data_IF_089023178042
#
_entry.id   IF_089023178042
#
_cell.length_a   1.000
_cell.length_b   1.000
_cell.length_c   1.000
_cell.angle_alpha   90.00
_cell.angle_beta   90.00
_cell.angle_gamma   90.00
#
_symmetry.space_group_name_H-M   'P 1'
#
loop_
_entity.id
_entity.type
_entity.pdbx_description
1 polymer ?
#
# COMPACT_ATOMS: atom_id res chain seq x y z
N UNK A 1 -11.70 -1.64 12.36
CA UNK A 1 -11.15 -1.64 11.84
C UNK A 1 -11.29 -2.11 10.22
N UNK A 2 -11.71 -1.36 9.13
CA UNK A 2 -12.42 -1.76 8.22
C UNK A 2 -11.07 -1.68 7.16
N UNK A 3 -11.18 -2.75 6.47
CA UNK A 3 -10.28 -2.28 5.23
C UNK A 3 -10.57 -2.80 3.64
N UNK A 4 -10.81 -1.70 3.36
CA UNK A 4 -11.45 -1.97 1.15
C UNK A 4 -10.54 -2.21 0.34
N UNK A 5 -10.17 -3.07 -0.13
CA UNK A 5 -9.15 -3.69 -0.94
C UNK A 5 -9.49 -2.71 -2.32
N UNK A 6 -8.96 -1.23 -2.59
CA UNK A 6 -9.88 -0.80 -4.06
C UNK A 6 -8.81 -1.36 -5.17
N UNK A 7 -7.61 -1.71 -5.00
CA UNK A 7 -6.49 -2.07 -5.96
C UNK A 7 -6.04 -3.35 -4.93
N UNK A 8 -5.55 -4.36 -5.37
CA UNK A 8 -4.26 -5.44 -5.36
C UNK A 8 -2.88 -6.04 -5.91
N UNK A 9 -3.30 -5.06 -6.97
CA UNK A 9 -2.02 -5.82 -7.91
C UNK A 9 -1.22 -4.88 -8.11
N UNK A 10 0.20 -5.53 -8.99
CA UNK A 10 1.03 -4.48 -8.93
C UNK A 10 1.31 -4.34 -10.68
N UNK A 11 0.04 -4.02 -10.91
CA UNK A 11 -0.02 -3.16 -11.99
C UNK A 11 -1.14 -3.26 -12.82
N UNK A 12 -1.40 -2.87 -13.49
CA UNK A 12 -2.93 -2.72 -14.38
C UNK A 12 -3.72 -3.74 -15.65
N UNK A 13 -4.70 -4.08 -15.58
CA UNK A 13 -5.49 -4.50 -16.39
C UNK A 13 -7.14 -4.75 -16.38
N UNK A 14 -7.92 -5.17 -17.33
CA UNK A 14 -9.06 -4.88 -16.93
C UNK A 14 -9.88 -5.13 -15.90
N UNK A 15 -9.30 -6.38 -15.34
CA UNK A 15 -9.65 -7.49 -14.00
C UNK A 15 -8.75 -6.60 -13.14
N UNK A 16 -7.42 -6.55 -13.41
CA UNK A 16 -6.76 -6.04 -12.28
C UNK A 16 -6.12 -4.50 -12.24
N UNK A 17 -6.50 -3.51 -10.87
CA UNK A 17 -6.98 -2.55 -10.53
C UNK A 17 -4.93 -2.40 -9.21
N UNK A 18 -4.34 -1.25 -9.58
CA UNK A 18 -3.02 -0.97 -8.94
C UNK A 18 -3.22 -1.19 -7.79
N UNK A 19 -2.08 -1.17 -6.34
CA UNK A 19 -2.46 -1.34 -5.06
C UNK A 19 -3.04 0.03 -4.69
N UNK A 20 -4.05 -0.11 -3.77
CA UNK A 20 -4.66 0.90 -3.11
C UNK A 20 -5.69 0.52 -1.83
N UNK A 21 -5.45 0.71 -0.67
CA UNK A 21 -6.35 0.11 0.41
C UNK A 21 -7.17 1.80 0.80
N UNK A 22 -8.42 1.53 1.30
CA UNK A 22 -9.11 2.27 1.89
C UNK A 22 -9.51 2.12 2.82
N UNK A 23 -8.99 2.52 4.59
CA UNK A 23 -8.87 2.51 5.59
C UNK A 23 -10.26 2.83 5.99
N UNK A 24 -11.16 2.44 6.96
CA UNK A 24 -12.20 3.24 6.96
C UNK A 24 -13.18 4.10 6.62
N UNK A 25 -13.13 4.21 5.07
CA UNK A 25 -13.34 5.46 3.88
C UNK A 25 -12.62 6.62 3.60
N UNK A 26 -11.81 6.51 4.89
CA UNK A 26 -11.28 8.18 5.01
C UNK A 26 -9.80 7.98 4.55
N UNK A 27 -8.83 7.11 4.61
CA UNK A 27 -7.60 7.10 4.74
C UNK A 27 -7.46 5.74 3.76
N UNK A 28 -6.14 6.65 2.16
CA UNK A 28 -5.90 5.76 1.54
C UNK A 28 -4.39 5.32 1.82
N UNK A 29 -3.91 4.26 1.60
CA UNK A 29 -2.84 3.47 1.91
C UNK A 29 -2.53 2.98 0.49
N UNK A 30 -1.72 3.94 -0.05
CA UNK A 30 -1.26 4.10 -1.32
C UNK A 30 -2.47 4.35 -2.68
N UNK A 31 -2.30 5.04 -3.54
CA UNK A 31 -2.94 5.62 -4.80
C UNK A 31 -2.80 5.00 -5.62
N UNK A 32 -2.61 3.80 -6.17
CA UNK A 32 -2.35 3.26 -7.39
C UNK A 32 -4.16 3.50 -8.03
N UNK A 33 -5.06 2.80 -7.52
CA UNK A 33 -6.30 3.04 -8.02
C UNK A 33 -7.27 3.91 -7.10
N UNK A 34 -6.69 5.15 -6.49
CA UNK A 34 -8.18 5.37 -5.88
C UNK A 34 -8.98 5.82 -6.41
N UNK A 35 -8.60 7.33 -7.83
CA UNK A 35 -9.94 7.99 -8.16
C UNK A 35 -10.56 6.95 -9.44
N UNK A 36 -10.08 5.20 -9.86
CA UNK A 36 -10.78 4.37 -10.59
C UNK A 36 -11.74 4.00 -9.75
N UNK A 37 -11.11 3.12 -8.72
CA UNK A 37 -12.21 2.84 -7.59
C UNK A 37 -13.77 3.45 -6.70
N UNK A 38 -13.18 4.30 -6.79
CA UNK A 38 -14.52 5.04 -6.28
C UNK A 38 -15.10 6.36 -6.87
N UNK A 39 -16.55 6.54 -6.33
CA UNK A 39 -17.01 8.16 -7.36
C UNK A 39 -16.13 8.82 -6.57
N UNK A 40 -16.64 9.70 -7.07
CA UNK A 40 -16.46 11.06 -6.63
C UNK A 40 -16.94 11.91 -5.24
N UNK A 41 -18.41 11.27 -4.98
CA UNK A 41 -18.34 11.95 -3.48
C UNK A 41 -17.75 10.72 -2.85
N UNK A 42 -17.25 9.64 -2.72
CA UNK A 42 -16.77 8.86 -2.24
C UNK A 42 -15.10 9.27 -2.11
N UNK A 43 -14.36 10.05 -3.06
CA UNK A 43 -13.20 10.40 -3.17
C UNK A 43 -13.21 11.77 -2.29
N UNK A 44 -14.35 12.75 -1.64
CA UNK A 44 -14.46 13.82 -1.53
C UNK A 44 -14.03 13.08 0.42
N UNK A 45 -15.01 12.44 0.59
CA UNK A 45 -14.66 11.86 2.07
C UNK A 45 -12.99 11.19 2.25
N UNK A 46 -12.38 10.37 1.33
CA UNK A 46 -11.00 10.64 1.83
C UNK A 46 -9.90 11.84 1.84
N UNK A 47 -9.37 12.13 3.51
CA UNK A 47 -8.43 13.21 3.60
C UNK A 47 -7.37 13.00 4.01
N UNK A 48 -6.83 11.96 3.79
CA UNK A 48 -5.19 11.60 4.26
C UNK A 48 -4.45 10.15 3.53
N UNK A 49 -4.36 10.34 2.81
CA UNK A 49 -3.05 9.42 1.47
C UNK A 49 -1.48 8.93 2.53
N UNK A 50 -1.40 7.94 2.76
CA UNK A 50 -0.11 7.53 3.34
C UNK A 50 0.42 6.89 1.84
N UNK A 51 1.51 6.76 1.89
CA UNK A 51 2.39 6.60 0.43
C UNK A 51 3.11 5.24 0.88
N UNK A 52 3.39 4.66 0.75
CA UNK A 52 4.72 3.15 0.92
C UNK A 52 6.05 3.82 0.03
N UNK A 53 6.01 3.75 -1.51
CA UNK A 53 6.98 4.40 -2.22
C UNK A 53 6.31 4.95 -3.23
N UNK A 54 7.15 5.59 -4.02
CA UNK A 54 6.81 6.50 -5.23
C UNK A 54 6.94 5.93 -6.73
N UNK A 55 6.86 4.33 -6.69
CA UNK A 55 6.49 3.61 -7.79
C UNK A 55 5.11 3.64 -8.44
N UNK A 56 4.43 3.99 -9.51
CA UNK A 56 3.93 4.50 -10.31
C UNK A 56 2.24 3.55 -10.01
N UNK A 57 2.66 2.35 -9.98
CA UNK A 57 1.04 1.46 -9.25
C UNK A 57 0.80 1.46 -8.05
N UNK A 58 1.57 2.73 -7.09
CA UNK A 58 1.49 2.83 -5.81
C UNK A 58 0.77 4.62 -6.03
N UNK A 59 1.40 5.58 -6.94
CA UNK A 59 0.39 6.58 -7.14
C UNK A 59 0.02 7.17 -8.31
N UNK A 60 -0.12 6.63 -9.26
CA UNK A 60 -1.08 6.61 -10.60
C UNK A 60 -2.29 7.01 -10.35
N UNK A 61 -2.65 7.17 -9.35
CA UNK A 61 -4.21 7.58 -9.74
C UNK A 61 -4.05 8.91 -8.61
N UNK A 62 -3.04 9.80 -8.34
CA UNK A 62 -2.70 10.34 -6.78
C UNK A 62 -3.44 11.94 -8.00
N UNK A 63 -2.74 12.41 -8.79
CA UNK A 63 -3.15 13.41 -9.75
C UNK A 63 -4.39 13.79 -10.17
N UNK A 64 -4.55 12.72 -10.54
CA UNK A 64 -6.54 13.16 -10.62
C UNK A 64 -7.52 12.82 -9.60
N UNK A 65 -6.84 12.17 -8.23
CA UNK A 65 -7.36 12.35 -7.36
C UNK A 65 -7.65 13.31 -6.87
N UNK A 66 -6.23 14.62 -6.63
CA UNK A 66 -6.48 15.44 -6.00
C UNK A 66 -7.48 16.23 -7.06
N UNK A 67 -6.95 16.27 -8.41
CA UNK A 67 -7.90 17.04 -9.15
C UNK A 67 -9.33 17.06 -8.75
N UNK A 68 -9.85 15.74 -8.70
CA UNK A 68 -11.36 15.26 -8.55
C UNK A 68 -11.98 15.77 -7.53
N UNK A 69 -11.07 16.19 -6.38
CA UNK A 69 -11.52 16.52 -4.99
C UNK A 69 -11.40 18.26 -5.01
N UNK A 70 -10.77 18.84 -5.95
CA UNK A 70 -10.28 19.81 -5.42
C UNK A 70 -11.65 20.80 -6.12
N UNK A 71 -11.49 21.55 -4.63
CA UNK A 71 -12.53 22.84 -4.77
C UNK A 71 -13.92 22.14 -4.03
N UNK A 72 -14.13 21.13 -3.33
CA UNK A 72 -14.90 20.33 -3.24
C UNK A 72 -14.36 19.96 -1.54
N UNK A 73 -13.58 19.56 -1.32
CA UNK A 73 -12.91 19.58 0.09
C UNK A 73 -12.78 20.78 0.58
N UNK A 74 -13.20 21.05 1.71
CA UNK A 74 -13.18 21.91 2.80
C UNK A 74 -11.42 22.11 3.27
N UNK A 75 -11.03 21.20 3.20
CA UNK A 75 -9.13 20.76 3.73
C UNK A 75 -8.27 20.14 2.85
N UNK A 76 -7.02 20.73 2.93
CA UNK A 76 -5.69 20.07 2.33
C UNK A 76 -6.18 18.73 2.18
N UNK A 77 -5.61 18.05 1.29
CA UNK A 77 -5.65 16.48 1.49
C UNK A 77 -3.71 15.98 2.24
N UNK A 78 -3.77 15.92 3.11
CA UNK A 78 -2.71 15.16 4.03
C UNK A 78 -2.04 14.09 3.52
N UNK A 79 -1.18 14.18 2.59
CA UNK A 79 -0.25 13.35 1.93
C UNK A 79 1.22 12.93 2.19
N UNK A 80 1.13 12.04 3.45
CA UNK A 80 2.53 11.54 3.75
C UNK A 80 3.15 9.94 3.45
N UNK A 81 4.10 10.63 3.77
CA UNK A 81 5.35 9.59 2.82
C UNK A 81 6.79 10.07 2.91
N UNK A 82 7.66 8.49 2.84
CA UNK A 82 9.01 8.57 3.51
C UNK A 82 9.58 10.42 2.14
N UNK A 83 10.89 10.86 3.02
CA UNK A 83 11.39 11.83 2.93
C UNK A 83 11.52 11.76 0.88
N UNK A 84 12.29 10.73 0.66
CA UNK A 84 12.61 10.67 -0.93
C UNK A 84 11.13 10.17 -1.13
N UNK A 85 10.02 9.73 -1.22
CA UNK A 85 8.70 9.36 -1.94
C UNK A 85 8.12 10.77 -2.12
N UNK A 86 8.07 11.88 -0.87
CA UNK A 86 7.56 13.12 -1.26
C UNK A 86 8.34 13.97 -2.25
N UNK A 87 10.47 13.60 -2.03
CA UNK A 87 11.33 13.78 -3.41
C UNK A 87 10.78 13.62 -4.64
N UNK A 88 10.37 12.44 -5.10
CA UNK A 88 9.97 12.29 -5.95
C UNK A 88 8.87 12.44 -6.30
N UNK A 89 8.01 12.94 -5.85
CA UNK A 89 5.99 13.24 -6.38
C UNK A 89 6.61 14.69 -6.24
N UNK A 90 7.30 15.79 -5.77
CA UNK A 90 7.60 16.75 -6.02
C UNK A 90 8.16 17.11 -7.26
N UNK A 91 9.64 16.32 -7.43
CA UNK A 91 10.15 16.19 -8.37
C UNK A 91 9.29 15.97 -10.18
N UNK A 92 8.90 14.78 -9.84
CA UNK A 92 8.72 14.29 -11.14
C UNK A 92 6.86 14.28 -11.43
N UNK A 93 6.59 14.48 -10.40
CA UNK A 93 4.58 14.33 -10.60
C UNK A 93 4.36 15.99 -10.55
N UNK A 94 4.04 16.26 -9.32
CA UNK A 94 3.58 17.76 -9.02
C UNK A 94 4.61 18.84 -9.81
N UNK A 95 4.84 19.07 -10.60
CA UNK A 95 6.27 20.23 -10.88
C UNK A 95 5.99 21.36 -12.04
N UNK A 96 4.58 21.16 -12.10
CA UNK A 96 3.94 22.42 -13.15
C UNK A 96 3.69 22.34 -14.35
N UNK A 97 4.99 21.19 -14.94
CA UNK A 97 5.25 20.28 -16.05
C UNK A 97 4.70 19.10 -16.56
N UNK A 98 4.43 18.19 -15.59
CA UNK A 98 3.68 16.79 -15.14
C UNK A 98 2.37 17.09 -15.05
N UNK A 99 2.20 17.45 -13.89
CA UNK A 99 0.96 18.09 -13.14
C UNK A 99 1.04 19.31 -12.64
N UNK A 100 0.28 20.19 -12.16
CA UNK A 100 0.02 20.90 -11.42
C UNK A 100 0.60 20.88 -9.69
N UNK A 101 1.41 22.04 -9.96
CA UNK A 101 1.63 21.98 -8.13
C UNK A 101 0.51 22.56 -7.03
N UNK A 102 -0.69 21.47 -6.71
CA UNK A 102 -1.06 21.87 -5.57
C UNK A 102 -0.83 21.91 -4.77
N UNK A 103 0.10 21.90 -3.95
CA UNK A 103 0.88 22.58 -2.91
C UNK A 103 0.43 23.95 -2.84
N UNK A 104 0.28 24.51 -3.63
CA UNK A 104 0.21 26.14 -4.12
C UNK A 104 -1.15 26.54 -4.66
N UNK A 105 -1.81 25.58 -4.90
CA UNK A 105 -3.39 25.83 -5.46
C UNK A 105 -4.28 25.84 -4.09
N UNK A 106 -5.71 26.83 -4.10
CA UNK A 106 -5.18 27.67 -5.13
C UNK A 106 -4.00 28.92 -4.63
N UNK A 107 -3.71 29.16 -3.58
CA UNK A 107 -2.63 29.58 -2.86
C UNK A 107 -1.99 28.63 -1.72
N UNK A 108 -0.92 29.03 -1.59
CA UNK A 108 0.47 28.81 -0.26
C UNK A 108 -0.26 28.98 1.02
N UNK A 109 -1.26 29.82 1.13
CA UNK A 109 -2.24 29.82 2.41
C UNK A 109 -3.03 28.96 2.75
N UNK A 110 -3.80 28.45 1.82
CA UNK A 110 -4.88 27.70 1.30
C UNK A 110 -4.43 26.40 0.60
N UNK A 111 -3.82 25.58 0.50
CA UNK A 111 -3.09 24.29 -0.53
C UNK A 111 -4.24 23.41 -0.74
N UNK A 112 -4.32 22.74 -1.84
CA UNK A 112 -5.16 21.79 -2.12
C UNK A 112 -4.70 20.71 -1.16
N UNK A 113 -3.18 20.41 -1.04
CA UNK A 113 -2.61 19.05 -0.98
C UNK A 113 -1.56 19.90 0.40
N UNK A 114 -1.25 18.77 1.04
CA UNK A 114 -0.07 18.56 1.90
C UNK A 114 0.79 17.70 2.04
N UNK A 115 2.57 18.04 2.15
CA UNK A 115 3.00 16.81 2.34
C UNK A 115 3.54 16.33 3.89
N UNK A 116 3.37 15.43 4.23
CA UNK A 116 4.41 15.37 5.86
C UNK A 116 5.23 14.09 5.46
N UNK A 117 6.25 14.26 6.51
CA UNK A 117 7.26 13.09 6.28
C UNK A 117 7.40 12.20 7.10
N UNK A 118 7.35 10.86 6.61
CA UNK A 118 7.07 9.69 7.78
C UNK A 118 8.99 9.52 7.96
N UNK A 119 8.68 9.12 9.57
CA UNK A 119 9.80 8.44 9.95
C UNK A 119 9.55 6.99 10.36
N UNK A 120 10.79 6.39 9.80
CA UNK A 120 10.63 4.43 10.27
C UNK A 120 10.38 4.23 11.77
N UNK A 121 9.28 3.55 12.13
CA UNK A 121 8.87 2.89 13.36
C UNK A 121 8.72 4.24 14.49
N UNK A 122 8.32 5.03 13.59
CA UNK A 122 7.84 6.44 14.31
C UNK A 122 5.96 5.90 14.05
N UNK A 123 5.19 6.26 15.03
CA UNK A 123 3.85 6.10 14.74
C UNK A 123 3.04 7.25 14.38
N UNK A 124 2.06 7.30 13.57
CA UNK A 124 1.27 8.11 13.71
C UNK A 124 -0.18 8.18 13.72
N UNK A 125 -1.26 8.98 14.08
CA UNK A 125 -2.26 8.30 14.41
C UNK A 125 -3.15 9.64 13.88
N UNK A 126 -4.27 8.94 12.73
CA UNK A 126 -5.14 9.86 11.80
C UNK A 126 -6.19 9.55 12.18
N UNK A 127 -7.44 9.68 12.54
CA UNK A 127 -9.03 9.36 12.97
C UNK A 127 -9.12 8.10 14.03
N UNK A 128 -8.29 8.07 14.84
CA UNK A 128 -8.01 7.04 16.33
C UNK A 128 -7.31 5.39 14.93
N UNK A 129 -6.27 5.70 14.18
CA UNK A 129 -6.03 4.66 13.60
C UNK A 129 -4.78 5.46 13.69
N UNK A 130 -4.08 4.03 14.06
CA UNK A 130 -2.25 4.64 14.33
C UNK A 130 -1.31 3.17 13.63
N UNK A 131 -0.62 4.06 12.96
CA UNK A 131 0.28 3.58 11.23
C UNK A 131 1.61 3.95 12.37
N UNK A 132 2.14 2.70 12.05
CA UNK A 132 3.68 2.74 12.15
C UNK A 132 4.40 2.16 10.97
N UNK A 133 5.58 3.00 10.05
CA UNK A 133 6.00 2.81 8.95
C UNK A 133 7.45 1.73 9.48
N UNK A 134 7.81 0.54 8.72
CA UNK A 134 8.14 -0.72 8.74
C UNK A 134 9.03 -0.40 7.60
N UNK A 135 10.34 0.06 7.67
CA UNK A 135 11.65 0.38 6.10
C UNK A 135 11.54 -1.43 5.78
N UNK A 136 11.35 -1.28 4.93
CA UNK A 136 10.96 -2.68 3.75
C UNK A 136 11.99 -2.93 2.92
N UNK A 137 12.62 -4.13 2.17
CA UNK A 137 13.76 -4.62 0.90
C UNK A 137 12.87 -4.07 -0.54
N UNK A 138 12.97 -2.92 -0.31
CA UNK A 138 12.45 -2.45 -2.13
C UNK A 138 14.08 -2.25 -2.77
N UNK A 139 13.55 -1.60 -4.16
CA UNK A 139 14.53 -1.06 -4.88
C UNK A 139 14.64 0.49 -4.63
N UNK A 140 13.52 1.09 -3.97
CA UNK A 140 13.59 2.51 -3.45
C UNK A 140 12.84 2.11 -2.13
N UNK A 141 13.27 3.60 -1.58
CA UNK A 141 12.61 3.43 -0.08
C UNK A 141 11.57 3.31 0.30
N UNK A 142 11.20 2.11 1.37
CA UNK A 142 9.76 2.08 0.68
C UNK A 142 9.11 1.12 2.23
N UNK A 143 7.87 1.71 2.64
CA UNK A 143 7.25 1.85 3.64
C UNK A 143 6.48 0.51 3.83
N UNK A 144 6.56 -0.56 4.92
CA UNK A 144 5.38 -1.20 5.37
C UNK A 144 4.60 -0.57 6.02
N UNK A 145 3.64 -0.89 6.63
CA UNK A 145 2.91 -0.75 7.70
C UNK A 145 2.25 -1.48 8.70
N UNK A 146 2.23 -1.30 9.97
CA UNK A 146 1.57 -1.49 10.90
C UNK A 146 0.76 -1.00 10.78
N UNK A 147 -1.03 -1.83 11.17
CA UNK A 147 -2.24 -0.69 11.17
C UNK A 147 -2.90 -1.16 12.06
N UNK A 148 -3.15 -0.13 13.39
CA UNK A 148 -3.67 -0.51 14.41
C UNK A 148 -4.97 0.28 15.11
N UNK A 149 -5.97 -0.59 15.27
CA UNK A 149 -7.03 0.31 15.78
C UNK A 149 -7.95 -0.56 16.49
N UNK A 150 -8.69 -0.08 17.44
CA UNK A 150 -9.48 -0.86 19.11
C UNK A 150 -8.87 -1.90 19.67
N UNK A 151 -7.20 -2.56 19.57
CA UNK A 151 -6.72 -3.49 19.97
C UNK A 151 -6.66 -4.88 18.76
N UNK A 152 -7.08 -4.36 17.71
CA UNK A 152 -6.76 -5.18 16.63
C UNK A 152 -5.64 -4.53 15.62
N UNK A 153 -4.38 -5.57 15.10
CA UNK A 153 -3.77 -5.07 14.44
C UNK A 153 -3.51 -5.99 12.75
N UNK A 154 -3.26 -5.56 11.41
CA UNK A 154 -2.76 -5.64 10.80
C UNK A 154 -1.47 -5.14 10.45
N UNK A 155 -0.81 -6.10 9.65
CA UNK A 155 0.79 -5.72 9.31
C UNK A 155 0.48 -5.79 7.45
N UNK A 156 0.80 -4.90 6.97
CA UNK A 156 0.73 -4.41 5.35
C UNK A 156 2.60 -4.53 4.76
N UNK A 157 3.25 -5.04 3.84
CA UNK A 157 4.38 -5.06 3.57
C UNK A 157 4.68 -4.07 2.77
N UNK A 158 3.67 -3.64 1.82
CA UNK A 158 3.66 -2.47 0.55
C UNK A 158 4.99 -4.02 -0.39
N UNK A 159 5.46 -3.17 -1.34
CA UNK A 159 6.88 -4.27 -2.02
C UNK A 159 7.60 -4.29 -1.17
N UNK A 160 8.25 -5.43 -1.65
CA UNK A 160 8.86 -6.27 -0.84
C UNK A 160 9.96 -7.40 -1.09
N UNK A 161 11.35 -7.60 -1.03
CA UNK A 161 11.78 -9.05 -1.21
C UNK A 161 11.83 -9.53 -0.05
N UNK A 162 13.15 -10.35 0.20
CA UNK A 162 12.97 -10.89 1.59
C UNK A 162 13.43 -10.24 2.61
N UNK A 163 12.70 -10.06 3.88
CA UNK A 163 13.15 -8.60 4.88
C UNK A 163 12.86 -9.66 6.05
N UNK A 164 13.97 -8.58 7.24
CA UNK A 164 13.80 -9.18 8.49
C UNK A 164 12.53 -8.90 9.66
N UNK A 165 13.26 -6.99 9.43
CA UNK A 165 12.45 -6.22 10.79
C UNK A 165 10.86 -6.73 10.21
N UNK A 166 10.28 -6.59 9.38
CA UNK A 166 9.18 -6.41 9.12
C UNK A 166 8.54 -8.34 9.56
N UNK A 167 8.78 -8.96 9.82
CA UNK A 167 9.06 -10.33 10.76
C UNK A 167 8.81 -10.54 11.99
N UNK A 168 9.93 -9.84 12.82
CA UNK A 168 9.79 -9.31 14.04
C UNK A 168 9.16 -8.64 14.42
N UNK A 169 8.21 -7.20 13.80
CA UNK A 169 7.18 -6.71 14.48
C UNK A 169 6.11 -7.56 14.20
N UNK A 170 5.70 -8.74 13.35
CA UNK A 170 4.92 -9.22 13.43
C UNK A 170 4.69 -10.08 14.51
N UNK A 171 5.92 -10.95 14.86
CA UNK A 171 6.23 -11.52 16.05
C UNK A 171 5.64 -11.03 17.06
N UNK A 172 6.01 -10.00 17.53
CA UNK A 172 6.00 -9.02 18.77
C UNK A 172 4.80 -8.36 19.08
N UNK A 173 4.09 -8.38 17.53
CA UNK A 173 2.72 -7.17 17.97
C UNK A 173 1.61 -8.42 18.82
N UNK A 174 0.91 -8.10 19.32
CA UNK A 174 0.57 -9.10 20.79
C UNK A 174 -0.73 -9.66 19.65
N UNK A 175 -1.82 -8.50 19.01
CA UNK A 175 -3.30 -8.21 18.57
C UNK A 175 -3.13 -8.22 17.31
N UNK A 176 -2.30 -8.70 16.34
CA UNK A 176 -2.04 -9.19 14.86
C UNK A 176 -3.27 -10.33 14.48
N UNK A 177 -4.02 -9.86 13.62
CA UNK A 177 -5.17 -10.42 12.89
C UNK A 177 -4.64 -10.71 11.80
N UNK A 178 -3.62 -10.08 11.12
CA UNK A 178 -3.59 -10.64 9.16
C UNK A 178 -2.56 -10.08 9.02
N UNK A 179 -1.56 -10.52 7.96
CA UNK A 179 -0.32 -10.52 7.75
C UNK A 179 -0.63 -10.39 5.72
N UNK A 180 -0.62 -9.18 5.94
CA UNK A 180 -0.09 -9.19 3.90
C UNK A 180 1.05 -8.54 3.42
N UNK A 181 1.27 -9.89 2.44
CA UNK A 181 2.92 -9.86 2.10
C UNK A 181 2.66 -9.92 0.67
N UNK A 182 3.50 -9.24 0.01
CA UNK A 182 4.12 -9.26 -1.50
C UNK A 182 4.41 -10.37 -2.06
N UNK A 183 3.61 -10.37 -2.91
CA UNK A 183 3.99 -11.95 -4.32
C UNK A 183 3.57 -11.41 -5.71
N UNK A 184 5.03 -11.03 -6.48
CA UNK A 184 4.77 -10.18 -7.84
C UNK A 184 4.57 -11.40 -8.86
N UNK A 185 5.84 -12.20 -8.41
CA UNK A 185 6.15 -13.05 -9.64
C UNK A 185 5.66 -14.57 -9.58
N UNK A 186 5.95 -15.42 -10.70
CA UNK A 186 5.77 -16.74 -10.69
C UNK A 186 7.33 -17.46 -10.50
N UNK A 187 7.14 -18.64 -9.50
CA UNK A 187 8.93 -18.97 -9.30
C UNK A 187 9.53 -19.28 -11.01
N UNK A 188 9.10 -19.22 -11.96
CA UNK A 188 9.75 -19.36 -13.40
C UNK A 188 10.84 -18.04 -13.46
N UNK A 189 10.43 -16.66 -13.13
CA UNK A 189 10.73 -15.31 -12.81
C UNK A 189 11.49 -14.93 -11.49
N UNK A 190 11.79 -15.96 -10.89
CA UNK A 190 12.66 -15.57 -9.64
C UNK A 190 13.97 -14.86 -9.99
N UNK A 191 14.69 -14.75 -11.06
CA UNK A 191 15.73 -14.17 -11.57
C UNK A 191 15.31 -12.03 -11.25
N UNK A 192 14.01 -11.93 -12.30
CA UNK A 192 13.60 -11.10 -12.34
C UNK A 192 13.03 -10.40 -10.69
N UNK A 193 12.47 -11.39 -10.08
CA UNK A 193 11.48 -11.19 -8.74
C UNK A 193 12.87 -10.46 -7.70
N UNK A 194 14.07 -11.46 -7.64
CA UNK A 194 15.14 -11.09 -7.28
C UNK A 194 15.74 -9.84 -7.31
N UNK A 195 16.02 -9.40 -8.41
CA UNK A 195 16.47 -7.88 -9.72
C UNK A 195 16.21 -6.50 -8.86
N UNK A 196 14.31 -7.00 -8.78
CA UNK A 196 13.26 -6.00 -8.50
C UNK A 196 12.60 -6.04 -6.98
N UNK A 197 13.64 -6.89 -6.53
CA UNK A 197 13.19 -6.74 -4.87
C UNK A 197 11.59 -7.30 -4.63
N UNK A 198 11.32 -8.53 -4.83
CA UNK A 198 9.42 -8.96 -5.16
C UNK A 198 9.82 -10.20 -4.80
N UNK A 199 8.86 -10.67 -3.85
CA UNK A 199 8.84 -12.53 -3.91
C UNK A 199 7.80 -13.37 -4.72
N UNK A 200 8.72 -14.39 -4.97
CA UNK A 200 7.81 -15.10 -6.28
C UNK A 200 7.54 -16.67 -4.30
N UNK A 201 6.54 -17.47 -4.99
CA UNK A 201 5.88 -18.75 -4.20
C UNK A 201 7.34 -19.18 -3.80
N UNK A 202 8.01 -18.99 -4.42
CA UNK A 202 9.35 -20.12 -3.75
C UNK A 202 9.66 -19.51 -2.68
N UNK A 203 10.23 -17.73 -2.68
CA UNK A 203 10.98 -17.41 -1.83
C UNK A 203 10.17 -16.71 -0.90
N UNK A 204 8.62 -16.34 -1.03
CA UNK A 204 7.56 -16.66 0.16
C UNK A 204 7.41 -18.05 0.80
N UNK A 205 7.51 -18.76 0.50
CA UNK A 205 7.84 -20.42 1.57
C UNK A 205 8.93 -19.68 2.29
N UNK A 206 10.55 -19.31 2.12
CA UNK A 206 11.18 -18.99 3.12
C UNK A 206 11.04 -18.25 3.83
N UNK A 207 10.00 -16.81 3.73
CA UNK A 207 9.70 -15.75 4.21
C UNK A 207 8.85 -16.19 5.52
N UNK A 208 7.98 -16.80 5.04
CA UNK A 208 6.97 -17.71 6.32
C UNK A 208 7.72 -18.21 7.28
N UNK A 209 8.45 -19.20 6.55
CA UNK A 209 9.05 -19.88 8.45
C UNK A 209 9.59 -18.59 9.46
N UNK A 210 9.41 -17.36 8.66
CA UNK A 210 10.07 -16.13 10.27
C UNK A 210 8.59 -16.25 10.83
N UNK A 211 7.70 -16.41 10.44
CA UNK A 211 6.56 -16.10 11.15
C UNK A 211 6.01 -16.85 12.49
N UNK A 212 6.28 -16.52 13.77
CA UNK A 212 6.17 -17.47 14.56
C UNK A 212 4.62 -17.91 15.14
N UNK A 213 3.58 -16.36 14.68
CA UNK A 213 2.46 -16.85 14.70
C UNK A 213 1.54 -17.18 13.74
N UNK A 214 0.42 -17.44 14.36
CA UNK A 214 -0.89 -18.15 13.52
C UNK A 214 -2.07 -17.10 13.06
N UNK A 215 -1.92 -16.84 11.82
CA UNK A 215 -2.87 -15.32 11.63
C UNK A 215 -3.09 -15.81 10.27
N UNK A 216 -4.43 -15.03 9.26
CA UNK A 216 -4.17 -15.25 7.67
C UNK A 216 -2.83 -14.48 7.54
N UNK A 217 -2.49 -14.91 6.14
CA UNK A 217 -1.47 -13.98 5.68
C UNK A 217 -2.19 -14.13 3.82
N UNK A 218 -2.23 -12.97 3.89
CA UNK A 218 -3.05 -12.12 2.64
C UNK A 218 -1.86 -12.06 1.20
N UNK A 219 -2.05 -12.64 0.19
CA UNK A 219 -1.05 -12.38 -0.87
C UNK A 219 -1.20 -11.03 -1.56
N UNK A 220 -0.88 -10.31 -1.79
CA UNK A 220 -0.95 -8.62 -2.67
C UNK A 220 0.25 -8.56 -3.45
N UNK A 221 0.12 -7.99 -4.44
CA UNK A 221 0.69 -6.84 -5.75
C UNK A 221 1.22 -8.41 -6.90
N UNK A 222 0.02 -8.91 -6.94
CA UNK A 222 0.43 -9.97 -8.25
C UNK A 222 0.48 -9.24 -9.57
N UNK A 223 1.62 -9.42 -9.81
CA UNK A 223 1.92 -8.79 -11.74
C UNK A 223 0.93 -9.39 -12.59
N UNK A 224 -0.35 -8.74 -13.04
CA UNK A 224 -1.39 -9.48 -13.79
C UNK A 224 -0.95 -10.21 -14.60
N UNK A 225 0.30 -10.88 -15.68
CA UNK A 225 0.39 -11.45 -16.26
C UNK A 225 1.03 -13.25 -15.24
N UNK A 226 1.28 -12.59 -14.14
CA UNK A 226 1.47 -13.63 -13.58
C UNK A 226 0.69 -14.56 -12.34
N UNK A 227 -0.52 -13.55 -12.51
CA UNK A 227 -1.72 -14.19 -11.66
C UNK A 227 -1.87 -15.84 -11.82
N UNK A 228 -2.16 -16.34 -12.70
CA UNK A 228 -2.79 -17.62 -12.76
C UNK A 228 -1.77 -18.50 -12.44
N UNK A 229 -0.30 -18.27 -12.45
CA UNK A 229 0.90 -19.43 -11.91
C UNK A 229 1.01 -19.32 -10.90
N UNK A 230 0.86 -18.35 -10.30
CA UNK A 230 1.06 -17.74 -9.04
C UNK A 230 0.01 -18.21 -7.74
N UNK A 231 -1.08 -18.59 -8.24
CA UNK A 231 -2.39 -19.04 -7.97
C UNK A 231 -2.16 -20.23 -7.85
N UNK A 232 -1.64 -21.06 -8.95
CA UNK A 232 -1.31 -22.46 -8.81
C UNK A 232 -0.06 -22.94 -7.66
N UNK A 233 0.90 -22.22 -7.87
CA UNK A 233 2.25 -22.46 -7.48
C UNK A 233 1.89 -22.31 -5.85
N UNK A 234 1.21 -20.97 -4.96
CA UNK A 234 0.47 -21.04 -4.16
C UNK A 234 -0.56 -22.44 -3.63
N UNK A 235 -1.77 -22.68 -4.32
CA UNK A 235 -2.14 -23.82 -3.68
C UNK A 235 -1.36 -24.88 -3.60
N UNK A 236 -0.18 -25.47 -4.23
CA UNK A 236 0.87 -26.65 -3.80
C UNK A 236 1.47 -26.36 -2.82
N UNK A 237 2.11 -25.19 -2.34
CA UNK A 237 2.26 -25.03 -0.81
C UNK A 237 1.42 -25.87 0.34
N UNK A 238 -0.08 -25.95 0.16
CA UNK A 238 -0.77 -26.49 0.74
C UNK A 238 -0.53 -25.98 2.38
N UNK A 239 -1.04 -24.59 2.61
CA UNK A 239 -1.00 -23.75 3.83
C UNK A 239 -2.09 -23.30 3.69
N UNK A 240 -3.03 -23.63 5.06
CA UNK A 240 -4.42 -23.38 4.71
C UNK A 240 -4.37 -21.61 5.40
N UNK A 241 -3.45 -21.14 5.92
CA UNK A 241 -3.40 -19.16 6.36
C UNK A 241 -3.23 -18.80 5.68
N UNK A 242 -3.27 -19.34 3.60
CA UNK A 242 -2.51 -18.34 2.82
C UNK A 242 -3.56 -18.01 2.08
N UNK A 243 -3.79 -16.28 1.55
CA UNK A 243 -5.63 -16.56 0.69
C UNK A 243 -4.97 -15.14 -0.27
N UNK A 244 -5.61 -15.00 -0.92
CA UNK A 244 -5.27 -14.19 -1.74
C UNK A 244 -6.29 -13.01 -1.27
N UNK A 245 -5.50 -11.47 -1.35
CA UNK A 245 -6.05 -10.35 -1.45
C UNK A 245 -6.63 -10.02 -2.13
N UNK A 246 -8.27 -9.88 -1.83
CA UNK A 246 -9.20 -9.76 -2.97
C UNK A 246 -10.21 -8.44 -3.37
N UNK A 247 -9.79 -7.40 -4.43
CA UNK A 247 -10.00 -6.69 -4.69
C UNK A 247 -11.22 -6.27 -4.65
N UNK A 248 -11.80 -4.98 -4.37
CA UNK A 248 -13.43 -4.63 -4.41
C UNK A 248 -14.06 -5.13 -2.98
N UNK A 249 -13.24 -6.41 -2.14
CA UNK A 249 -13.71 -6.96 -0.86
C UNK A 249 -13.14 -5.75 0.36
N UNK A 250 -14.21 -6.24 1.73
CA UNK A 250 -14.03 -5.63 2.70
C UNK A 250 -14.09 -6.53 3.72
N UNK A 251 -12.66 -6.03 4.25
CA UNK A 251 -11.92 -6.79 5.32
C UNK A 251 -12.40 -5.66 6.87
N UNK A 252 -13.18 -6.61 7.73
CA UNK A 252 -13.08 -5.87 8.94
C UNK A 252 -12.39 -6.95 10.75
N UNK A 253 -11.18 -5.87 10.71
CA UNK A 253 -10.89 -6.41 11.93
C UNK A 253 -11.26 -6.12 13.01
#
# INVERSE_FOLDING_TARGET
MRIHVLGAYGGESLDCRMTCLLINGRIALDAGSLSQALSIDNQVEVHSILLSHSHMDHINSLPFFIENVYGKSEKAIDIHGSPATIYAIRKYLFNNATWPDFTRLPNHLLPAMRFHELESEVPLVIDGVTFTPIQVNHLVPTHGFLIEQNGAAVLWSSDTGPTQRFWEIANRTPNLKAVCIDTSFDSSLQPIADVSLHLTPQTLRAELRKLERKVPVLLHHLKPPCVGKIREEVRQLRNPDLEFLEQGKVYSF
#
